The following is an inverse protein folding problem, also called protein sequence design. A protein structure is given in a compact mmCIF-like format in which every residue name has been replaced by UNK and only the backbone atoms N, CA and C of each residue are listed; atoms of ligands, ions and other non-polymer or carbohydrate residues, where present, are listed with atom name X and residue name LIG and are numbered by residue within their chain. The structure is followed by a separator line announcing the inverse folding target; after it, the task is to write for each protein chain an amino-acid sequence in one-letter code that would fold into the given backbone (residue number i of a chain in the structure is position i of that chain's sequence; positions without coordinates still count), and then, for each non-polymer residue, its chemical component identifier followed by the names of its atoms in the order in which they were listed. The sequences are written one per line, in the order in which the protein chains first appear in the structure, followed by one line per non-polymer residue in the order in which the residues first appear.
data_IF_904876498844
#
_entry.id   IF_904876498844
#
_cell.length_a   1.000
_cell.length_b   1.000
_cell.length_c   1.000
_cell.angle_alpha   90.00
_cell.angle_beta   90.00
_cell.angle_gamma   90.00
#
_symmetry.space_group_name_H-M   'P 1'
#
loop_
_entity.id
_entity.type
_entity.pdbx_description
1 polymer ?
#
# COMPACT_ATOMS: atom_id res chain seq x y z
N UNK A 1 28.63 -16.67 22.25
CA UNK A 1 28.11 -18.21 22.55
C UNK A 1 26.23 -17.23 22.61
N UNK A 2 25.52 -16.42 21.98
CA UNK A 2 24.37 -15.80 22.31
C UNK A 2 23.77 -16.13 20.56
N UNK A 3 24.76 -16.62 19.81
CA UNK A 3 24.20 -16.48 18.09
C UNK A 3 23.09 -17.78 17.89
N UNK A 4 23.44 -18.87 19.08
CA UNK A 4 22.92 -20.09 18.91
C UNK A 4 21.37 -20.22 19.19
N UNK A 5 21.05 -19.60 19.90
CA UNK A 5 19.40 -19.44 20.82
C UNK A 5 18.49 -18.39 19.76
N UNK A 6 18.77 -18.03 18.63
CA UNK A 6 18.08 -16.89 17.42
C UNK A 6 17.57 -18.14 16.57
N UNK A 7 18.51 -19.64 16.20
CA UNK A 7 18.39 -20.26 15.25
C UNK A 7 17.24 -21.34 15.16
N UNK A 8 16.86 -21.77 16.86
CA UNK A 8 16.23 -22.79 17.00
C UNK A 8 14.42 -21.85 17.09
N UNK A 9 14.44 -20.96 16.86
CA UNK A 9 13.59 -20.11 16.28
C UNK A 9 13.13 -20.56 14.81
N UNK A 10 14.16 -21.51 13.76
CA UNK A 10 13.79 -21.69 12.77
C UNK A 10 12.40 -23.23 12.69
N UNK A 11 11.37 -23.35 12.17
CA UNK A 11 10.95 -24.58 11.34
C UNK A 11 10.26 -25.36 12.27
N UNK A 12 9.22 -24.99 13.26
CA UNK A 12 8.53 -26.04 13.19
C UNK A 12 7.52 -26.15 12.23
N UNK A 13 8.40 -26.51 11.12
CA UNK A 13 7.48 -27.17 10.26
C UNK A 13 6.16 -27.33 10.47
N UNK A 14 5.44 -26.84 11.07
CA UNK A 14 4.08 -27.21 10.89
C UNK A 14 2.90 -27.76 9.92
N UNK A 15 2.53 -28.78 10.05
CA UNK A 15 2.10 -29.50 8.17
C UNK A 15 0.94 -28.59 8.46
N UNK A 16 1.15 -27.89 7.65
CA UNK A 16 0.17 -27.06 7.26
C UNK A 16 -0.84 -27.67 6.44
N UNK A 17 -2.87 -28.47 6.59
CA UNK A 17 -3.41 -29.15 6.16
C UNK A 17 -4.59 -28.12 6.08
N UNK A 18 -5.53 -28.47 5.18
CA UNK A 18 -6.65 -27.84 4.93
C UNK A 18 -7.71 -28.36 6.29
N UNK A 19 -8.64 -27.31 6.55
CA UNK A 19 -9.24 -27.61 7.51
C UNK A 19 -8.71 -26.76 8.62
N UNK A 20 -7.44 -26.50 9.20
CA UNK A 20 -6.82 -26.32 10.29
C UNK A 20 -7.00 -24.71 10.23
N UNK A 21 -7.35 -24.36 11.47
CA UNK A 21 -7.43 -23.11 12.01
C UNK A 21 -6.30 -22.21 12.26
N UNK A 22 -6.49 -21.51 11.92
CA UNK A 22 -5.05 -19.95 11.45
C UNK A 22 -5.52 -18.98 11.71
N UNK A 23 -4.36 -18.28 11.95
CA UNK A 23 -4.13 -16.76 11.89
C UNK A 23 -3.17 -16.02 10.95
N UNK A 24 -3.53 -15.34 9.99
CA UNK A 24 -2.19 -14.86 8.96
C UNK A 24 -2.08 -13.14 9.65
N UNK A 25 -1.04 -12.68 9.66
CA UNK A 25 -0.38 -11.20 9.44
C UNK A 25 -1.20 -11.09 11.07
N UNK A 26 -0.82 -11.70 12.33
CA UNK A 26 -1.09 -11.71 13.67
C UNK A 26 -2.56 -10.96 13.96
N UNK A 27 -3.49 -11.13 13.03
CA UNK A 27 -4.79 -10.36 13.59
C UNK A 27 -6.06 -10.81 12.86
N UNK A 28 -5.87 -11.59 11.77
CA UNK A 28 -6.90 -11.83 11.00
C UNK A 28 -6.78 -13.38 11.09
N UNK A 29 -8.20 -13.89 11.39
CA UNK A 29 -8.27 -15.54 11.62
C UNK A 29 -9.08 -16.08 10.55
N UNK A 30 -9.12 -17.75 10.33
CA UNK A 30 -10.05 -18.16 9.71
C UNK A 30 -9.02 -19.69 9.66
N UNK A 31 -9.48 -20.28 8.38
CA UNK A 31 -9.70 -21.68 8.39
C UNK A 31 -8.63 -22.11 6.92
N UNK A 32 -7.90 -22.94 6.70
CA UNK A 32 -6.85 -23.24 5.48
C UNK A 32 -8.02 -23.92 4.97
N UNK A 33 -7.98 -23.10 3.50
CA UNK A 33 -9.31 -23.88 2.66
C UNK A 33 -8.66 -24.59 1.18
N UNK A 34 -7.01 -24.34 1.00
CA UNK A 34 -6.50 -24.87 -0.36
C UNK A 34 -4.75 -24.75 0.03
N UNK A 35 -4.44 -25.67 -0.36
CA UNK A 35 -2.43 -25.78 -0.02
C UNK A 35 -2.21 -26.10 -1.85
N UNK A 36 -1.47 -25.48 -2.66
CA UNK A 36 -0.77 -25.89 -3.86
C UNK A 36 -0.70 -24.45 -4.48
N UNK A 37 -0.11 -24.47 -5.97
CA UNK A 37 0.14 -24.00 -6.94
C UNK A 37 -1.30 -23.37 -7.66
N UNK A 38 -0.99 -21.72 -7.63
CA UNK A 38 -2.26 -20.92 -7.83
C UNK A 38 -1.84 -20.25 -9.39
N UNK A 39 -2.83 -20.21 -10.27
CA UNK A 39 -2.46 -19.92 -11.78
C UNK A 39 -2.71 -18.27 -11.54
N UNK A 40 -2.26 -17.33 -13.08
CA UNK A 40 -2.14 -16.18 -12.75
C UNK A 40 -1.08 -15.49 -11.52
N UNK A 41 -0.09 -16.00 -10.53
CA UNK A 41 0.38 -15.39 -9.54
C UNK A 41 1.36 -15.74 -9.56
N UNK A 42 2.75 -15.64 -8.71
CA UNK A 42 3.96 -16.26 -8.77
C UNK A 42 4.15 -17.87 -8.42
N UNK A 43 5.03 -18.35 -9.07
CA UNK A 43 5.44 -19.40 -9.07
C UNK A 43 5.45 -20.14 -7.71
N UNK A 44 5.59 -21.26 -6.95
CA UNK A 44 5.49 -22.24 -5.55
C UNK A 44 3.98 -22.37 -5.12
N UNK A 45 4.30 -22.51 -3.94
CA UNK A 45 2.76 -23.20 -3.44
C UNK A 45 2.20 -21.70 -2.43
N UNK A 46 1.24 -22.18 -2.52
CA UNK A 46 -0.38 -20.92 -1.59
C UNK A 46 -0.87 -21.49 -0.92
N UNK A 47 -1.37 -21.19 0.29
CA UNK A 47 -2.38 -21.43 1.73
C UNK A 47 -4.08 -20.37 0.72
N UNK A 48 -4.65 -21.17 0.44
CA UNK A 48 -5.92 -19.92 0.45
C UNK A 48 -6.78 -20.47 1.66
N UNK A 49 -6.70 -19.22 2.32
CA UNK A 49 -7.54 -19.00 3.55
C UNK A 49 -8.80 -18.31 3.19
N UNK A 50 -10.13 -19.23 3.99
CA UNK A 50 -11.20 -18.52 4.29
C UNK A 50 -11.31 -17.87 5.80
N UNK A 51 -11.41 -16.60 5.56
CA UNK A 51 -11.57 -15.71 6.73
C UNK A 51 -12.94 -15.67 7.21
N UNK A 52 -12.68 -15.74 8.66
CA UNK A 52 -14.22 -15.61 9.34
C UNK A 52 -14.90 -14.30 8.82
N UNK A 53 -14.36 -13.09 9.28
CA UNK A 53 -14.28 -11.45 8.27
C UNK A 53 -14.19 -11.36 6.89
N UNK A 54 -15.18 -10.43 6.42
CA UNK A 54 -14.50 -10.22 5.50
C UNK A 54 -13.20 -9.15 4.90
N UNK A 55 -12.65 -9.46 5.19
CA UNK A 55 -11.02 -8.99 5.03
C UNK A 55 -10.20 -9.20 4.00
N UNK A 56 -10.37 -10.31 3.18
CA UNK A 56 -9.90 -11.30 2.46
C UNK A 56 -9.62 -10.09 0.98
N UNK A 57 -9.43 -10.80 0.05
CA UNK A 57 -9.38 -10.27 -1.13
C UNK A 57 -9.98 -10.70 -2.37
N UNK A 58 -10.34 -11.93 -2.21
CA UNK A 58 -11.77 -12.87 -3.01
C UNK A 58 -12.41 -13.75 -2.68
N UNK A 59 -13.32 -14.45 -3.33
CA UNK A 59 -14.01 -15.23 -3.26
C UNK A 59 -13.84 -16.95 -3.11
N UNK A 60 -12.72 -16.97 -3.28
CA UNK A 60 -11.21 -18.59 -3.18
C UNK A 60 -11.63 -18.63 -4.60
N UNK A 61 -11.69 -17.92 -5.54
CA UNK A 61 -11.16 -17.96 -7.18
C UNK A 61 -10.00 -16.90 -7.26
N UNK A 62 -9.16 -17.14 -8.35
CA UNK A 62 -7.96 -16.49 -8.66
C UNK A 62 -8.05 -16.36 -10.42
N UNK A 63 -8.23 -15.27 -10.45
CA UNK A 63 -8.54 -15.46 -12.44
C UNK A 63 -9.99 -15.74 -12.42
N UNK A 64 -9.68 -16.86 -13.52
CA UNK A 64 -10.93 -17.89 -13.99
C UNK A 64 -11.08 -18.81 -12.97
N UNK A 65 -10.13 -19.11 -12.29
CA UNK A 65 -10.31 -20.79 -11.40
C UNK A 65 -10.42 -20.48 -10.40
N UNK A 66 -11.12 -21.51 -9.87
CA UNK A 66 -11.55 -21.90 -8.41
C UNK A 66 -10.85 -22.80 -7.49
N UNK A 67 -10.62 -22.15 -6.46
CA UNK A 67 -9.70 -23.09 -5.61
C UNK A 67 -10.66 -23.65 -4.41
N UNK A 68 -11.63 -22.62 -3.79
CA UNK A 68 -12.01 -23.18 -2.82
C UNK A 68 -13.55 -22.16 -2.78
N UNK A 69 -14.59 -22.85 -1.97
CA UNK A 69 -15.74 -22.02 -1.98
C UNK A 69 -15.81 -20.62 -0.54
N UNK A 70 -15.66 -19.65 -0.65
CA UNK A 70 -16.10 -18.43 0.31
C UNK A 70 -17.19 -17.80 -0.03
N UNK A 71 -17.38 -16.67 1.01
CA UNK A 71 -18.34 -15.52 0.56
C UNK A 71 -17.42 -14.30 0.23
N UNK A 72 -18.01 -13.22 -1.06
CA UNK A 72 -17.02 -12.33 -1.07
C UNK A 72 -16.45 -11.74 -0.19
N UNK A 73 -14.66 -11.33 -0.53
CA UNK A 73 -13.88 -10.56 0.35
C UNK A 73 -13.06 -11.68 1.54
N UNK A 74 -13.95 -12.59 1.41
CA UNK A 74 -13.30 -14.18 2.86
C UNK A 74 -12.01 -14.57 2.15
N UNK A 75 -11.75 -14.70 0.97
CA UNK A 75 -10.50 -15.30 0.43
C UNK A 75 -9.45 -14.87 0.41
N UNK A 76 -8.20 -15.60 0.64
CA UNK A 76 -7.29 -14.83 0.35
C UNK A 76 -6.07 -15.79 -0.11
N UNK A 77 -5.05 -15.70 -0.80
CA UNK A 77 -4.07 -16.61 -0.85
C UNK A 77 -2.65 -16.12 -0.23
N UNK A 78 -2.03 -17.01 1.08
CA UNK A 78 -0.42 -16.51 1.07
C UNK A 78 0.42 -17.32 1.06
N UNK A 79 1.37 -17.15 1.16
CA UNK A 79 2.68 -18.17 1.88
C UNK A 79 2.36 -18.79 2.72
N UNK A 80 2.68 -20.12 2.84
CA UNK A 80 2.35 -21.10 3.71
C UNK A 80 3.34 -20.24 5.10
N UNK A 81 4.18 -19.64 5.21
CA UNK A 81 5.33 -19.04 5.92
C UNK A 81 4.87 -18.19 6.97
N UNK A 82 3.49 -17.17 5.86
CA UNK A 82 2.91 -16.56 6.28
C UNK A 82 1.35 -16.80 7.48
N UNK A 83 1.54 -18.35 7.26
CA UNK A 83 0.04 -18.65 8.46
C UNK A 83 0.55 -19.42 9.83
N UNK A 84 0.23 -18.38 10.82
CA UNK A 84 0.38 -19.44 12.15
C UNK A 84 -0.62 -20.02 12.54
N UNK A 85 -0.87 -21.67 12.38
CA UNK A 85 -1.41 -22.39 12.91
C UNK A 85 -1.22 -23.01 14.14
N UNK A 86 -0.43 -22.59 14.98
CA UNK A 86 0.22 -23.11 15.90
C UNK A 86 -0.66 -22.62 17.96
N UNK A 87 -1.73 -22.14 17.02
CA UNK A 87 -2.54 -21.68 18.49
C UNK A 87 -4.18 -22.00 18.52
N UNK A 88 -4.69 -21.70 19.54
CA UNK A 88 -6.23 -21.93 19.44
C UNK A 88 -6.73 -20.66 18.74
N UNK A 89 -7.40 -21.18 17.42
CA UNK A 89 -8.28 -19.95 17.31
C UNK A 89 -9.56 -19.85 16.72
N UNK A 90 -10.25 -20.18 17.86
CA UNK A 90 -11.84 -20.20 17.65
C UNK A 90 -11.99 -19.15 16.58
N UNK A 91 -13.19 -19.93 15.96
CA UNK A 91 -13.82 -18.67 14.88
C UNK A 91 -14.82 -17.99 15.52
N UNK A 92 -14.09 -16.18 14.89
CA UNK A 92 -15.21 -15.55 15.79
C UNK A 92 -16.91 -15.64 15.57
N UNK A 93 -17.18 -16.03 16.43
CA UNK A 93 -18.66 -16.48 16.89
C UNK A 93 -19.49 -15.27 16.67
N UNK A 94 -20.15 -15.38 15.09
CA UNK A 94 -21.51 -14.62 14.79
C UNK A 94 -22.21 -14.89 16.04
N UNK A 95 -22.64 -14.04 16.82
CA UNK A 95 -23.59 -13.81 17.71
C UNK A 95 -25.04 -14.27 17.21
N UNK A 96 -25.59 -15.38 17.33
CA UNK A 96 -26.90 -15.69 17.04
C UNK A 96 -27.62 -14.52 17.10
N UNK A 97 -27.93 -13.55 16.49
CA UNK A 97 -29.20 -12.33 16.31
C UNK A 97 -29.49 -12.57 14.58
N UNK A 98 -31.10 -13.42 14.81
CA UNK A 98 -31.90 -13.74 13.33
C UNK A 98 -32.26 -12.65 13.32
N UNK A 99 -31.67 -11.43 12.86
CA UNK A 99 -31.94 -10.16 12.34
C UNK A 99 -31.58 -10.15 10.85
N UNK A 100 -32.18 -10.85 9.73
CA UNK A 100 -31.90 -10.16 8.43
C UNK A 100 -30.32 -10.08 7.64
N UNK A 101 -29.58 -10.95 7.10
CA UNK A 101 -28.48 -11.23 6.81
C UNK A 101 -28.89 -10.68 4.90
N UNK A 102 -30.26 -10.71 5.46
CA UNK A 102 -30.65 -10.13 3.47
C UNK A 102 -30.64 -8.46 3.42
N UNK A 103 -30.78 -7.82 4.97
CA UNK A 103 -30.96 -6.24 5.07
C UNK A 103 -29.67 -5.54 5.07
N UNK A 104 -28.43 -6.25 5.81
CA UNK A 104 -27.29 -6.26 5.55
C UNK A 104 -26.72 -6.32 3.87
N UNK A 105 -26.87 -7.01 3.57
CA UNK A 105 -26.90 -7.60 1.99
C UNK A 105 -27.12 -6.41 1.25
N UNK A 106 -28.61 -5.80 1.29
CA UNK A 106 -29.26 -4.65 0.50
C UNK A 106 -28.64 -3.19 0.93
N UNK A 107 -27.92 -3.25 1.99
CA UNK A 107 -27.43 -2.24 3.04
C UNK A 107 -26.07 -2.28 1.90
N UNK A 108 -25.12 -2.90 2.14
CA UNK A 108 -24.13 -3.26 1.43
C UNK A 108 -24.26 -2.92 -0.49
N UNK A 109 -25.19 -4.07 -0.92
CA UNK A 109 -25.60 -3.63 -2.33
C UNK A 109 -25.63 -1.61 -2.86
N UNK A 110 -26.70 -1.29 -1.74
CA UNK A 110 -27.34 0.01 -1.94
C UNK A 110 -25.66 0.91 -1.42
N UNK A 111 -25.24 0.49 -0.79
CA UNK A 111 -24.05 1.52 -0.36
C UNK A 111 -22.87 1.23 -1.37
N UNK A 112 -22.63 0.54 -2.03
CA UNK A 112 -21.66 0.31 -3.07
C UNK A 112 -22.70 1.09 -4.13
N UNK A 113 -23.75 0.74 -4.42
CA UNK A 113 -24.79 1.66 -6.15
C UNK A 113 -24.48 3.06 -5.68
N UNK A 114 -24.29 3.53 -4.00
CA UNK A 114 -24.75 4.87 -3.84
C UNK A 114 -22.92 5.55 -3.83
N UNK A 115 -22.04 4.18 -4.00
CA UNK A 115 -20.36 4.51 -4.19
C UNK A 115 -20.12 4.46 -5.99
N UNK A 116 -20.86 4.05 -6.32
CA UNK A 116 -20.97 4.04 -7.87
C UNK A 116 -21.66 5.26 -8.39
N UNK A 117 -22.56 6.07 -7.90
CA UNK A 117 -22.85 7.33 -8.36
C UNK A 117 -21.68 8.28 -7.47
N UNK A 118 -21.45 7.72 -6.92
CA UNK A 118 -20.56 9.15 -6.26
C UNK A 118 -19.38 9.02 -6.62
N UNK A 119 -18.46 7.76 -7.33
CA UNK A 119 -17.40 7.57 -8.31
C UNK A 119 -17.54 8.41 -9.80
N UNK A 120 -18.78 8.36 -9.76
CA UNK A 120 -19.18 9.13 -11.16
C UNK A 120 -19.11 11.23 -10.61
N UNK A 121 -19.43 10.95 -9.70
CA UNK A 121 -19.27 12.27 -8.92
C UNK A 121 -18.12 13.49 -8.03
N UNK A 122 -17.76 11.86 -8.02
CA UNK A 122 -15.91 12.42 -6.67
C UNK A 122 -15.35 12.79 -7.72
N UNK A 123 -15.20 12.29 -9.14
CA UNK A 123 -14.22 12.48 -9.77
C UNK A 123 -13.93 13.95 -10.19
N UNK A 124 -15.03 14.99 -9.91
CA UNK A 124 -14.93 16.65 -9.69
C UNK A 124 -15.60 16.95 -8.37
N UNK A 125 -15.32 16.37 -7.19
CA UNK A 125 -15.32 17.08 -6.40
C UNK A 125 -14.64 16.47 -5.40
N UNK A 126 -13.26 17.17 -4.83
CA UNK A 126 -12.81 16.98 -3.20
C UNK A 126 -11.58 15.40 -3.32
N UNK A 127 -10.75 16.10 -3.31
CA UNK A 127 -9.70 16.77 -2.75
C UNK A 127 -10.29 17.26 -1.01
N UNK A 128 -9.27 16.73 -0.04
CA UNK A 128 -9.29 17.26 0.93
C UNK A 128 -10.28 15.95 1.92
N UNK A 129 -9.82 15.08 2.96
CA UNK A 129 -9.35 15.12 4.17
C UNK A 129 -9.03 13.32 4.88
N UNK A 130 -7.35 13.14 5.76
CA UNK A 130 -6.56 12.11 5.36
C UNK A 130 -7.08 11.02 6.25
N UNK A 131 -7.07 10.01 6.09
CA UNK A 131 -7.24 8.59 6.55
C UNK A 131 -6.52 7.61 5.85
N UNK A 132 -5.07 6.98 6.51
CA UNK A 132 -4.12 7.11 5.88
C UNK A 132 -4.10 4.86 6.12
N UNK A 133 -5.15 4.13 5.63
CA UNK A 133 -5.43 2.55 5.76
C UNK A 133 -4.53 1.75 5.40
N UNK A 134 -3.59 2.14 4.12
CA UNK A 134 -2.51 1.21 3.24
C UNK A 134 -1.24 1.45 3.22
N UNK A 135 -0.49 0.93 3.05
CA UNK A 135 0.92 0.83 2.71
C UNK A 135 1.26 1.91 1.51
N UNK A 136 0.34 1.05 0.44
CA UNK A 136 0.46 1.45 -1.00
C UNK A 136 -0.33 2.55 -1.01
N UNK A 137 -1.68 3.17 -0.90
CA UNK A 137 -2.26 4.22 0.25
C UNK A 137 -1.33 5.50 0.33
N UNK A 138 -0.04 5.19 1.32
CA UNK A 138 1.32 5.87 1.85
C UNK A 138 2.17 6.45 0.87
N UNK A 139 2.51 5.65 -0.19
CA UNK A 139 3.60 5.39 -0.99
C UNK A 139 2.76 6.20 -2.11
N UNK A 140 1.56 6.26 -2.98
CA UNK A 140 0.83 6.45 -3.47
C UNK A 140 0.96 8.04 -3.59
N UNK A 141 0.08 8.56 -2.08
CA UNK A 141 0.30 10.37 -1.38
C UNK A 141 1.39 10.31 -1.52
N UNK A 142 2.15 9.91 -1.20
CA UNK A 142 4.00 10.63 -1.23
C UNK A 142 4.10 10.64 -3.01
N UNK A 143 4.27 9.98 -3.68
CA UNK A 143 4.44 10.43 -4.85
C UNK A 143 3.92 11.46 -5.70
N UNK A 144 2.74 11.97 -5.01
CA UNK A 144 1.56 12.43 -5.51
C UNK A 144 2.34 14.20 -4.74
N UNK A 145 2.35 14.22 -3.58
CA UNK A 145 2.89 15.09 -3.01
C UNK A 145 4.10 15.65 -3.63
N UNK A 146 5.10 14.86 -3.76
CA UNK A 146 6.36 15.22 -4.13
C UNK A 146 6.30 15.46 -5.73
N UNK A 147 5.76 14.64 -6.62
CA UNK A 147 5.69 15.20 -8.13
C UNK A 147 4.62 16.94 -8.33
N UNK A 148 4.07 16.80 -7.07
CA UNK A 148 3.46 18.28 -7.34
C UNK A 148 4.07 19.11 -6.96
N UNK A 149 5.10 18.97 -5.39
CA UNK A 149 6.46 19.81 -5.53
C UNK A 149 7.60 19.55 -6.21
N UNK A 150 7.46 18.62 -7.07
CA UNK A 150 8.86 18.64 -7.99
C UNK A 150 8.32 19.61 -9.41
N UNK A 151 6.68 19.45 -9.55
CA UNK A 151 6.52 20.40 -11.13
C UNK A 151 5.99 22.09 -9.95
N UNK A 152 6.07 21.94 -9.45
CA UNK A 152 5.96 23.56 -8.68
C UNK A 152 7.94 24.13 -8.81
N UNK A 153 8.77 23.51 -8.52
CA UNK A 153 9.86 23.89 -7.98
C UNK A 153 10.47 24.16 -9.74
N UNK A 154 10.18 23.00 -10.89
CA UNK A 154 10.49 23.26 -12.28
C UNK A 154 9.86 24.58 -12.79
N UNK A 155 8.23 24.78 -12.44
CA UNK A 155 7.95 25.69 -13.14
C UNK A 155 8.39 27.13 -12.52
N UNK A 156 8.66 27.21 -11.47
CA UNK A 156 9.29 28.65 -10.76
C UNK A 156 10.50 28.65 -11.52
N UNK A 157 11.21 27.55 -11.72
CA UNK A 157 12.75 27.77 -11.97
C UNK A 157 12.61 28.47 -13.82
N UNK A 158 11.64 27.92 -14.12
CA UNK A 158 11.39 28.27 -15.78
C UNK A 158 10.76 30.00 -15.69
N UNK A 159 9.89 30.03 -14.61
CA UNK A 159 9.97 31.91 -15.18
C UNK A 159 10.80 32.37 -14.39
N UNK A 160 11.94 32.22 -13.64
CA UNK A 160 12.82 33.15 -13.61
C UNK A 160 13.32 33.39 -14.69
N UNK A 161 13.23 34.53 -15.68
CA UNK A 161 14.45 35.28 -16.71
C UNK A 161 15.26 35.86 -16.21
N UNK A 162 16.39 36.26 -16.44
CA UNK A 162 17.73 37.47 -16.56
C UNK A 162 17.22 38.76 -15.94
N UNK A 163 16.03 39.54 -16.43
CA UNK A 163 15.63 40.91 -16.08
C UNK A 163 14.87 40.73 -15.02
N UNK A 164 15.36 40.03 -14.11
CA UNK A 164 14.26 40.31 -12.55
C UNK A 164 15.17 40.59 -11.68
N UNK A 165 15.17 41.58 -11.10
CA UNK A 165 16.43 42.00 -10.00
C UNK A 165 17.06 41.89 -9.07
N UNK A 166 16.26 40.25 -8.58
CA UNK A 166 16.26 39.46 -7.17
C UNK A 166 16.00 38.13 -7.72
N UNK A 167 17.15 37.76 -8.77
CA UNK A 167 17.36 36.34 -9.30
C UNK A 167 17.88 35.59 -7.97
N UNK A 168 18.73 35.91 -7.52
CA UNK A 168 19.69 35.20 -6.61
C UNK A 168 19.01 34.93 -5.67
N UNK A 169 17.78 35.42 -5.36
CA UNK A 169 17.10 35.25 -4.16
C UNK A 169 16.20 34.19 -4.54
N UNK A 170 16.17 34.29 -5.68
CA UNK A 170 14.77 33.11 -6.09
C UNK A 170 15.39 32.02 -6.22
N UNK A 171 16.37 31.64 -6.77
CA UNK A 171 17.64 30.68 -6.94
C UNK A 171 17.82 29.73 -5.68
N UNK A 172 17.95 30.89 -4.84
CA UNK A 172 18.26 30.30 -2.92
C UNK A 172 16.61 30.19 -2.13
N UNK A 173 15.52 30.27 -2.95
CA UNK A 173 14.52 29.75 -2.62
C UNK A 173 14.08 28.49 -3.01
N UNK A 174 14.12 28.36 -4.10
CA UNK A 174 14.21 26.89 -4.90
C UNK A 174 15.44 25.70 -4.45
N UNK A 175 16.49 26.40 -4.05
CA UNK A 175 17.26 25.35 -3.35
C UNK A 175 16.32 24.91 -2.06
N UNK A 176 16.03 25.87 -1.10
CA UNK A 176 15.17 25.10 -0.08
C UNK A 176 13.85 24.57 0.13
N UNK A 177 13.43 24.82 -1.46
CA UNK A 177 12.33 23.95 -1.62
C UNK A 177 12.64 22.57 -2.54
N UNK A 178 13.58 22.54 -2.94
CA UNK A 178 14.37 20.80 -2.97
C UNK A 178 15.16 20.74 -1.85
N UNK A 179 15.63 20.88 -1.00
CA UNK A 179 15.89 21.00 0.25
C UNK A 179 14.47 20.05 0.84
N UNK A 180 13.57 20.89 1.20
CA UNK A 180 12.00 20.53 1.92
C UNK A 180 11.76 18.71 0.77
N UNK A 181 11.87 18.68 -0.43
CA UNK A 181 11.68 17.67 -1.26
C UNK A 181 12.34 16.25 -0.53
N UNK A 182 13.74 16.93 -0.35
CA UNK A 182 15.12 15.41 0.22
C UNK A 182 14.01 15.22 1.41
N UNK A 183 13.59 16.25 2.58
CA UNK A 183 13.62 16.07 3.69
C UNK A 183 12.12 15.01 3.61
N UNK A 184 11.38 15.55 2.79
CA UNK A 184 10.08 14.53 2.57
C UNK A 184 10.11 13.17 1.87
N UNK A 185 11.42 12.83 1.37
CA UNK A 185 12.12 11.79 0.91
C UNK A 185 12.85 10.94 2.49
N UNK A 186 13.24 11.45 2.71
CA UNK A 186 14.02 11.21 4.04
C UNK A 186 13.17 10.41 5.26
N UNK A 187 11.62 10.91 5.53
CA UNK A 187 11.00 10.99 6.71
C UNK A 187 10.08 9.80 5.97
N UNK A 188 10.07 9.71 4.50
CA UNK A 188 9.04 8.58 3.47
C UNK A 188 9.96 7.05 3.46
N UNK A 189 11.32 7.04 4.02
CA UNK A 189 11.98 6.13 3.81
C UNK A 189 12.06 5.06 4.85
N UNK A 190 10.95 5.14 5.54
CA UNK A 190 9.93 4.42 6.34
C UNK A 190 8.61 3.24 5.73
N UNK A 191 8.28 3.93 4.92
CA UNK A 191 7.19 3.03 3.92
C UNK A 191 7.97 2.87 2.37
N UNK A 192 8.65 4.01 2.01
CA UNK A 192 9.12 3.72 0.29
C UNK A 192 9.87 2.80 0.11
N UNK A 193 9.92 1.95 -0.81
CA UNK A 193 11.26 0.65 -1.36
C UNK A 193 12.46 1.30 -2.06
N UNK A 194 13.28 0.36 -1.70
CA UNK A 194 14.71 0.93 -2.01
C UNK A 194 14.92 1.52 -3.34
N UNK A 195 13.88 1.03 -4.56
CA UNK A 195 13.80 1.38 -5.98
C UNK A 195 13.17 2.90 -5.96
N UNK A 196 12.62 3.01 -4.78
CA UNK A 196 11.54 4.72 -4.81
C UNK A 196 12.63 5.90 -4.19
N UNK A 197 12.97 5.17 -2.80
CA UNK A 197 14.37 6.05 -2.34
C UNK A 197 15.45 6.41 -3.58
N UNK A 198 16.17 5.68 -4.48
CA UNK A 198 17.12 6.17 -5.21
C UNK A 198 16.33 6.89 -6.19
N UNK A 199 14.88 6.91 -6.76
CA UNK A 199 13.84 7.54 -7.65
C UNK A 199 14.15 8.61 -7.17
N UNK A 200 14.07 9.06 -6.25
CA UNK A 200 13.48 10.77 -5.26
C UNK A 200 15.38 11.37 -4.91
N UNK A 201 15.95 10.27 -5.06
CA UNK A 201 17.53 11.43 -5.21
C UNK A 201 18.09 11.61 -6.32
N UNK A 202 17.27 10.70 -7.22
CA UNK A 202 18.07 11.23 -8.66
C UNK A 202 16.99 12.42 -9.23
N UNK A 203 15.56 12.90 -8.61
CA UNK A 203 15.17 13.77 -9.08
C UNK A 203 15.73 14.85 -7.85
N UNK A 204 15.82 14.81 -6.99
CA UNK A 204 16.21 16.24 -6.20
C UNK A 204 17.65 16.54 -7.02
N UNK A 205 18.96 15.75 -7.14
CA UNK A 205 19.64 15.79 -7.82
C UNK A 205 19.98 16.79 -8.93
N UNK A 206 18.84 16.19 -10.05
CA UNK A 206 18.77 16.77 -11.15
C UNK A 206 18.29 18.49 -10.60
N UNK A 207 17.11 18.47 -9.78
CA UNK A 207 17.17 19.89 -9.86
C UNK A 207 17.60 20.57 -9.33
N UNK A 208 18.98 20.51 -8.42
CA UNK A 208 20.09 21.39 -7.93
C UNK A 208 20.65 21.38 -9.11
N UNK A 209 21.20 20.35 -10.49
CA UNK A 209 22.01 20.68 -11.06
C UNK A 209 21.11 21.73 -12.43
N UNK A 210 20.24 21.50 -12.20
CA UNK A 210 18.99 22.65 -12.91
C UNK A 210 19.60 24.11 -12.80
N UNK A 211 19.39 23.79 -11.10
CA UNK A 211 19.29 25.16 -10.36
C UNK A 211 20.73 25.77 -10.79
N UNK A 212 21.67 24.84 -10.57
CA UNK A 212 23.07 25.42 -10.73
C UNK A 212 23.50 25.95 -12.03
N UNK A 213 22.96 25.33 -13.46
CA UNK A 213 22.84 25.49 -14.38
C UNK A 213 22.31 26.54 -14.80
N UNK A 214 20.99 27.10 -14.18
CA UNK A 214 20.76 28.50 -14.29
C UNK A 214 21.12 29.47 -13.51
N UNK A 215 21.83 29.28 -12.49
CA UNK A 215 22.41 30.46 -11.49
C UNK A 215 23.67 30.58 -12.46
N UNK A 216 24.36 29.50 -13.32
CA UNK A 216 25.52 29.70 -14.03
C UNK A 216 25.03 30.50 -15.34
N UNK A 217 24.27 30.41 -15.83
CA UNK A 217 23.53 31.12 -17.06
C UNK A 217 23.53 32.63 -16.85
N UNK A 218 22.83 33.36 -16.00
CA UNK A 218 22.36 33.95 -15.24
C UNK A 218 23.31 34.80 -14.61
N UNK A 219 24.93 34.07 -14.04
CA UNK A 219 25.64 34.77 -13.89
C UNK A 219 26.15 36.28 -14.83
N UNK A 220 26.58 37.55 -14.35
CA UNK A 220 26.63 38.49 -14.88
C UNK A 220 28.25 38.61 -15.74
#
# INVERSE_FOLDING_TARGET
MVRTVYLTKLAEKMDLTVGLRCEISGKRRGEVAYIGPVQGIPAGEWAGIRLDLPFGKNDGTQGSQRYFDCQPLHGVFVRPDSVNVSGDFPPFLVVQDDASLEEKVRLVEDARAAQRQQTSQRQKAQASTTSFTSRAEAVDAFWSEFNDKEANVRRTLESIEAASPDVGYSLDSLCTDVHGLRDLAAAATIFLPPYDIRATQAVTHRLLQAIDAKRTALAP
#
